data_IF_578668448916
#
_entry.id   IF_578668448916
#
_cell.length_a   1.000
_cell.length_b   1.000
_cell.length_c   1.000
_cell.angle_alpha   90.00
_cell.angle_beta   90.00
_cell.angle_gamma   90.00
#
_symmetry.space_group_name_H-M   'P 1'
#
loop_
_entity.id
_entity.type
_entity.pdbx_description
1 polymer ?
#
# COMPACT_ATOMS: atom_id res chain seq x y z
N UNK A 1 6.60 -24.54 -8.52
CA UNK A 1 6.66 -24.25 -7.48
C UNK A 1 6.01 -22.92 -6.93
N UNK A 2 5.18 -22.46 -5.87
CA UNK A 2 4.26 -21.24 -5.21
C UNK A 2 5.62 -20.22 -5.66
N UNK A 3 4.92 -18.77 -5.91
CA UNK A 3 6.06 -17.93 -6.39
C UNK A 3 5.45 -17.26 -4.86
N UNK A 4 6.90 -16.01 -4.45
CA UNK A 4 7.27 -16.20 -3.51
C UNK A 4 6.71 -14.52 -3.23
N UNK A 5 6.23 -14.35 -1.94
CA UNK A 5 5.62 -12.90 -2.39
C UNK A 5 6.78 -11.92 -2.31
N UNK A 6 6.19 -10.91 -2.97
CA UNK A 6 7.10 -9.43 -3.24
C UNK A 6 6.61 -8.11 -2.65
N UNK A 7 5.65 -7.98 -2.02
CA UNK A 7 4.63 -6.92 -1.46
C UNK A 7 4.48 -7.82 0.38
N UNK A 8 4.60 -7.18 0.33
CA UNK A 8 3.71 -7.23 2.01
C UNK A 8 2.63 -6.08 2.75
N UNK A 9 1.35 -6.47 2.73
CA UNK A 9 0.52 -5.58 3.34
C UNK A 9 0.28 -5.81 4.57
N UNK A 10 0.76 -4.58 5.41
CA UNK A 10 0.55 -4.92 6.92
C UNK A 10 -0.42 -3.69 7.16
N UNK A 11 -0.95 -3.95 8.88
CA UNK A 11 -1.72 -3.42 8.74
C UNK A 11 -2.37 -2.89 10.46
N UNK A 12 -2.59 -2.33 11.39
CA UNK A 12 -2.34 -1.98 12.87
C UNK A 12 -3.96 -2.77 14.00
N UNK A 13 -4.71 -3.41 12.88
CA UNK A 13 -6.03 -3.87 13.61
C UNK A 13 -6.56 -4.34 12.55
N UNK A 14 -7.56 -5.51 12.83
CA UNK A 14 -7.86 -6.29 12.16
C UNK A 14 -9.43 -5.15 11.55
N UNK A 15 -9.57 -3.78 12.22
CA UNK A 15 -10.29 -3.45 11.56
C UNK A 15 -10.23 -2.21 10.82
N UNK A 16 -8.85 -2.27 10.17
CA UNK A 16 -8.14 -1.77 8.96
C UNK A 16 -8.57 -3.13 7.70
N UNK A 17 -8.38 -4.56 7.75
CA UNK A 17 -8.77 -5.07 6.81
C UNK A 17 -9.88 -4.78 5.59
N UNK A 18 -11.04 -4.83 5.85
CA UNK A 18 -11.95 -3.93 5.00
C UNK A 18 -11.29 -3.06 3.65
N UNK A 19 -10.42 -1.98 4.57
CA UNK A 19 -9.80 -0.91 3.41
C UNK A 19 -8.36 -1.95 3.01
N UNK A 20 -7.69 -2.06 3.78
CA UNK A 20 -6.20 -3.14 3.44
C UNK A 20 -6.44 -4.10 1.88
N UNK A 21 -7.74 -4.74 1.82
CA UNK A 21 -8.13 -5.91 1.16
C UNK A 21 -7.98 -5.17 -0.42
N UNK A 22 -8.20 -3.83 -0.35
CA UNK A 22 -8.54 -3.25 -2.16
C UNK A 22 -6.91 -3.43 -2.51
N UNK A 23 -5.63 -2.90 -1.57
CA UNK A 23 -4.38 -3.33 -2.07
C UNK A 23 -4.54 -4.84 -2.29
N UNK A 24 -4.76 -5.65 -1.41
CA UNK A 24 -4.59 -7.03 -1.83
C UNK A 24 -5.42 -7.73 -2.84
N UNK A 25 -7.20 -6.71 -3.50
CA UNK A 25 -7.39 -6.68 -4.83
C UNK A 25 -6.69 -6.54 -5.74
N UNK A 26 -5.90 -5.53 -5.82
CA UNK A 26 -5.26 -5.12 -7.12
C UNK A 26 -3.74 -5.75 -7.25
N UNK A 27 -3.29 -6.44 -5.96
CA UNK A 27 -2.22 -7.25 -6.32
C UNK A 27 -2.52 -8.33 -6.92
N UNK A 28 -3.85 -9.11 -6.74
CA UNK A 28 -4.24 -10.44 -7.40
C UNK A 28 -4.29 -9.87 -8.96
N UNK A 29 -5.33 -9.17 -9.15
CA UNK A 29 -5.54 -8.19 -10.64
C UNK A 29 -4.11 -7.97 -11.78
N UNK A 30 -3.08 -7.86 -10.73
CA UNK A 30 -1.58 -7.98 -11.38
C UNK A 30 -1.01 -9.06 -11.51
N UNK A 31 -1.61 -9.97 -10.17
CA UNK A 31 -0.65 -11.72 -10.73
C UNK A 31 0.98 -11.40 -9.74
N UNK A 32 0.24 -10.96 -8.82
CA UNK A 32 1.54 -10.64 -7.86
C UNK A 32 1.28 -10.95 -6.36
N UNK A 33 2.37 -11.91 -5.99
CA UNK A 33 2.15 -11.98 -4.61
C UNK A 33 2.35 -11.37 -3.48
N UNK A 34 1.67 -11.74 -2.61
CA UNK A 34 1.75 -10.75 -1.53
C UNK A 34 1.68 -11.77 -0.26
N UNK A 35 2.02 -11.06 0.88
CA UNK A 35 1.66 -11.54 2.15
C UNK A 35 0.67 -10.35 2.92
N UNK A 36 -0.10 -10.92 3.91
CA UNK A 36 -0.76 -9.97 4.77
C UNK A 36 -1.04 -10.43 6.05
N UNK A 37 -0.84 -9.37 7.10
CA UNK A 37 0.02 -9.65 8.44
C UNK A 37 -0.92 -7.71 9.09
N UNK A 38 -1.51 -8.16 10.19
CA UNK A 38 -1.91 -7.59 11.62
C UNK A 38 -0.58 -7.03 12.53
N UNK A 39 0.13 -6.23 12.16
CA UNK A 39 1.16 -5.49 12.98
C UNK A 39 0.99 -4.41 13.52
N UNK A 40 0.99 -4.24 14.94
CA UNK A 40 0.80 -3.53 15.38
C UNK A 40 1.95 -2.55 16.02
N UNK A 41 2.15 -1.39 15.77
CA UNK A 41 3.35 -0.69 16.04
C UNK A 41 2.96 -0.50 17.92
N UNK A 42 1.58 0.12 18.13
CA UNK A 42 1.88 0.02 19.42
C UNK A 42 1.67 -0.90 20.56
N UNK A 43 1.04 -2.03 19.66
CA UNK A 43 0.75 -3.16 21.02
C UNK A 43 1.75 -3.90 21.09
N UNK A 44 2.45 -4.60 19.46
CA UNK A 44 3.39 -5.38 19.78
C UNK A 44 4.84 -4.55 18.61
N UNK A 45 5.44 -3.86 19.73
CA UNK A 45 6.26 -2.57 18.85
C UNK A 45 7.37 -3.74 18.44
N UNK A 46 8.03 -4.47 19.58
CA UNK A 46 9.25 -5.47 19.18
C UNK A 46 8.83 -6.60 18.08
N UNK A 47 7.89 -7.05 17.54
CA UNK A 47 7.42 -7.46 16.71
C UNK A 47 7.42 -7.15 15.51
N UNK A 48 6.85 -5.59 15.28
CA UNK A 48 6.73 -4.42 14.81
C UNK A 48 8.35 -4.65 13.87
N UNK A 49 9.29 -4.26 14.91
CA UNK A 49 10.73 -3.47 14.51
C UNK A 49 11.37 -5.24 13.86
N UNK A 50 11.27 -6.39 14.30
CA UNK A 50 12.18 -7.41 13.86
C UNK A 50 11.20 -7.85 12.36
N UNK A 51 10.19 -7.78 12.41
CA UNK A 51 9.35 -7.68 10.95
C UNK A 51 9.92 -7.19 9.81
N UNK A 52 9.80 -5.42 9.81
CA UNK A 52 9.75 -4.62 8.97
C UNK A 52 11.60 -4.77 8.93
N UNK A 53 12.41 -5.02 9.65
CA UNK A 53 14.01 -4.69 9.45
C UNK A 53 14.23 -6.28 8.86
N UNK A 54 13.35 -6.89 8.70
CA UNK A 54 14.42 -8.63 8.07
C UNK A 54 12.89 -9.31 6.96
N UNK A 55 11.79 -8.38 6.50
CA UNK A 55 11.04 -8.89 5.53
C UNK A 55 11.69 -8.73 4.35
N UNK A 56 12.92 -7.57 3.82
CA UNK A 56 13.55 -7.92 2.64
C UNK A 56 14.19 -8.78 2.52
N UNK A 57 14.54 -10.19 3.12
CA UNK A 57 15.62 -11.05 3.41
C UNK A 57 14.34 -12.06 2.69
N UNK A 58 12.89 -12.21 3.36
CA UNK A 58 12.35 -12.87 2.80
C UNK A 58 11.85 -13.15 0.90
N UNK A 59 12.01 -11.64 0.32
CA UNK A 59 11.64 -11.56 -0.89
C UNK A 59 11.01 -10.20 -1.38
N UNK A 60 10.41 -9.68 -0.30
CA UNK A 60 9.68 -8.43 -0.28
C UNK A 60 10.44 -7.29 -0.39
N UNK A 61 9.86 -6.65 -1.87
CA UNK A 61 10.48 -5.45 -2.61
C UNK A 61 9.73 -4.20 -1.67
N UNK A 62 8.18 -4.43 -1.58
CA UNK A 62 7.78 -3.44 -1.18
C UNK A 62 6.45 -3.50 -0.10
N UNK A 63 6.66 -2.65 0.68
CA UNK A 63 5.66 -2.75 2.42
C UNK A 63 4.88 -1.55 1.92
N UNK A 64 3.17 -2.10 2.04
CA UNK A 64 1.92 -1.28 2.20
C UNK A 64 1.24 -1.40 3.75
N UNK A 65 1.60 -0.30 4.32
CA UNK A 65 1.25 0.05 5.51
C UNK A 65 -0.07 0.98 5.99
N UNK A 66 -0.89 0.46 6.55
CA UNK A 66 -2.01 0.94 6.95
C UNK A 66 -2.50 1.34 8.42
N UNK A 67 -2.52 2.29 8.67
CA UNK A 67 -3.20 2.52 10.25
C UNK A 67 -3.97 4.05 10.10
N UNK A 68 -4.73 4.24 11.16
CA UNK A 68 -5.65 4.99 11.62
C UNK A 68 -4.94 5.93 12.49
N UNK A 69 -5.69 6.83 13.31
CA UNK A 69 -5.22 7.62 14.18
C UNK A 69 -4.37 8.56 14.36
N UNK A 70 -3.47 8.20 15.19
CA UNK A 70 -2.28 8.19 15.87
C UNK A 70 -1.23 6.89 15.33
N UNK A 71 -1.13 7.30 13.20
CA UNK A 71 -0.83 6.01 12.37
C UNK A 71 0.40 6.34 12.21
N UNK A 72 1.39 5.32 13.35
CA UNK A 72 2.65 5.58 13.38
C UNK A 72 3.12 4.23 12.42
N UNK A 73 2.61 3.24 12.27
CA UNK A 73 3.07 2.11 11.53
C UNK A 73 3.84 2.25 10.58
N UNK A 74 3.37 3.02 9.26
CA UNK A 74 4.08 3.60 8.29
C UNK A 74 5.29 4.02 8.08
N UNK A 75 5.03 5.11 9.43
CA UNK A 75 6.43 5.89 9.39
C UNK A 75 7.42 4.85 10.13
N UNK A 76 7.32 4.36 11.34
CA UNK A 76 8.15 3.18 11.87
C UNK A 76 8.59 2.26 10.94
N UNK A 77 7.60 1.51 10.02
CA UNK A 77 8.16 0.69 9.32
C UNK A 77 9.37 0.95 8.26
N UNK A 78 9.18 2.38 7.72
CA UNK A 78 9.77 3.22 7.36
C UNK A 78 11.21 3.29 7.65
N UNK A 79 11.29 3.65 8.78
CA UNK A 79 12.78 3.73 9.92
C UNK A 79 13.81 2.33 10.41
N UNK A 80 12.82 1.16 10.09
CA UNK A 80 13.48 0.08 10.39
C UNK A 80 13.22 -1.04 8.51
N UNK A 81 13.18 -0.75 7.63
CA UNK A 81 12.99 -1.17 6.82
C UNK A 81 13.75 -0.15 5.25
N UNK A 82 14.79 -0.93 4.95
CA UNK A 82 15.27 -0.63 3.46
C UNK A 82 14.32 -0.34 2.71
N UNK A 83 12.80 -0.93 2.36
CA UNK A 83 11.95 -1.33 1.61
C UNK A 83 11.37 0.18 0.90
N UNK A 84 10.77 0.42 0.31
CA UNK A 84 9.87 1.42 -0.13
C UNK A 84 8.51 1.12 0.67
N UNK A 85 7.87 2.34 1.30
CA UNK A 85 7.16 2.06 2.48
C UNK A 85 5.90 2.62 1.45
N UNK A 86 5.14 2.86 1.47
CA UNK A 86 3.34 3.20 1.19
C UNK A 86 2.33 3.19 1.80
N UNK A 87 2.38 4.33 2.37
CA UNK A 87 1.11 4.34 3.46
C UNK A 87 -0.04 4.64 3.47
N UNK A 88 -0.77 4.14 3.64
CA UNK A 88 -2.89 4.30 3.69
C UNK A 88 -3.38 4.76 5.06
N UNK A 89 -3.44 5.96 4.75
CA UNK A 89 -4.21 6.91 5.84
C UNK A 89 -5.23 6.04 6.16
N UNK A 90 -6.03 5.79 7.23
CA UNK A 90 -7.33 4.92 7.29
C UNK A 90 -7.96 5.85 8.24
N UNK A 91 -9.54 5.95 7.99
CA UNK A 91 -10.21 6.74 8.34
C UNK A 91 -10.92 6.61 9.60
N UNK A 92 -10.95 7.65 10.23
CA UNK A 92 -10.91 7.18 11.82
C UNK A 92 -12.55 8.22 12.31
N UNK A 93 -13.21 7.77 13.49
CA UNK A 93 -14.76 8.69 13.73
C UNK A 93 -13.94 9.99 13.85
N UNK A 94 -12.90 9.90 14.78
CA UNK A 94 -12.48 11.73 15.12
C UNK A 94 -12.17 12.75 14.34
N UNK A 95 -11.41 12.51 12.93
CA UNK A 95 -10.96 13.73 12.38
C UNK A 95 -11.04 13.32 10.88
N UNK A 96 -12.17 12.33 10.90
CA UNK A 96 -12.13 11.58 9.32
C UNK A 96 -11.01 10.86 8.35
N UNK A 97 -9.89 11.03 9.04
CA UNK A 97 -9.11 10.17 8.46
C UNK A 97 -7.60 11.36 8.20
N UNK A 98 -8.31 12.87 8.75
CA UNK A 98 -6.92 14.00 8.50
C UNK A 98 -5.57 13.73 9.46
N UNK A 99 -6.27 13.38 10.67
CA UNK A 99 -4.93 13.10 11.67
C UNK A 99 -4.62 11.39 11.34
N UNK A 100 -4.65 10.84 10.79
CA UNK A 100 -3.91 9.61 9.69
C UNK A 100 -3.28 10.07 8.93
N UNK A 101 -3.61 10.68 8.08
CA UNK A 101 -2.98 11.10 6.86
C UNK A 101 -2.14 12.15 7.33
N UNK A 102 -2.21 13.48 8.05
CA UNK A 102 -0.85 13.79 8.59
C UNK A 102 0.24 12.91 9.27
N UNK A 103 -0.15 12.17 10.11
CA UNK A 103 0.55 11.71 10.88
C UNK A 103 1.61 10.83 9.93
N UNK A 104 1.19 10.37 8.80
CA UNK A 104 1.96 9.59 7.76
C UNK A 104 2.49 10.12 6.49
N UNK A 105 2.27 11.59 6.69
CA UNK A 105 2.65 12.48 5.58
C UNK A 105 3.86 13.29 5.92
N UNK A 106 3.78 13.37 7.14
CA UNK A 106 5.11 14.86 7.89
C UNK A 106 5.62 13.97 8.34
N UNK A 107 6.55 13.10 7.49
CA UNK A 107 7.94 12.38 7.58
C UNK A 107 9.10 13.13 7.37
N UNK A 108 9.94 12.68 8.91
CA UNK A 108 11.57 13.65 8.79
C UNK A 108 12.25 13.42 7.67
N UNK A 109 13.11 14.43 6.90
CA UNK A 109 13.98 14.01 6.51
C UNK A 109 14.72 12.85 6.48
N UNK A 110 15.30 11.94 5.14
CA UNK A 110 15.83 10.55 5.34
C UNK A 110 15.38 9.13 5.55
N UNK A 111 13.57 9.29 5.79
CA UNK A 111 12.89 8.56 6.04
C UNK A 111 11.45 8.63 5.31
N UNK A 112 11.37 8.63 3.95
CA UNK A 112 10.36 8.98 3.20
C UNK A 112 9.20 8.03 3.17
N UNK A 113 7.79 8.03 3.13
CA UNK A 113 6.77 7.23 3.15
C UNK A 113 5.93 7.92 1.83
N UNK A 114 5.30 6.94 0.82
CA UNK A 114 5.24 7.49 -0.21
C UNK A 114 3.74 6.93 0.08
N UNK A 115 2.40 8.45 0.59
CA UNK A 115 1.10 8.73 0.92
C UNK A 115 0.25 9.05 0.11
N UNK A 116 -0.83 7.74 -0.11
CA UNK A 116 -1.59 7.90 -0.64
C UNK A 116 -3.04 8.59 -0.60
N UNK A 117 -3.89 8.85 -0.51
CA UNK A 117 -5.48 9.39 -0.04
C UNK A 117 -6.41 8.36 0.77
N UNK A 118 -6.93 9.19 1.75
CA UNK A 118 -7.61 8.53 2.79
C UNK A 118 -8.22 7.52 2.01
N UNK A 119 -8.37 6.12 3.19
CA UNK A 119 -8.92 4.71 2.39
C UNK A 119 -8.36 4.31 1.35
N UNK A 120 -7.99 4.67 0.37
CA UNK A 120 -7.23 4.34 -1.27
C UNK A 120 -6.26 3.61 -0.98
N UNK A 121 -6.16 2.42 -0.21
CA UNK A 121 -5.53 0.89 -0.50
C UNK A 121 -5.01 0.65 -1.74
N UNK A 122 -6.60 0.95 -3.11
CA UNK A 122 -6.27 0.38 -3.83
C UNK A 122 -5.31 0.80 -5.10
N UNK A 123 -5.07 2.24 -4.51
CA UNK A 123 -3.91 3.18 -4.99
C UNK A 123 -2.40 2.78 -4.65
N UNK A 124 -2.60 2.36 -3.16
CA UNK A 124 -1.18 1.99 -2.46
C UNK A 124 -0.84 0.41 -3.76
N UNK A 125 -1.66 -0.50 -3.73
CA UNK A 125 -1.47 -1.99 -4.24
C UNK A 125 -1.04 -1.37 -5.76
N UNK A 126 -1.74 -0.37 -6.53
CA UNK A 126 -1.30 0.22 -8.23
C UNK A 126 0.02 0.62 -8.14
N UNK A 127 0.51 1.41 -7.08
CA UNK A 127 1.87 2.32 -6.96
C UNK A 127 2.72 0.81 -6.38
N UNK A 128 2.26 -0.01 -5.99
CA UNK A 128 3.29 -1.13 -5.70
C UNK A 128 3.55 -1.77 -7.09
N UNK A 129 2.51 -2.28 -7.91
CA UNK A 129 2.36 -2.78 -9.11
C UNK A 129 3.62 -2.08 -9.84
N UNK A 130 3.17 -0.81 -9.76
CA UNK A 130 4.26 0.30 -10.78
C UNK A 130 5.81 0.00 -10.13
N UNK A 131 6.27 0.45 -9.15
CA UNK A 131 7.34 0.08 -8.55
C UNK A 131 8.06 -1.35 -9.00
N UNK A 132 7.18 -2.54 -8.63
CA UNK A 132 7.88 -3.35 -9.50
C UNK A 132 7.71 -3.65 -10.72
N UNK A 133 7.35 -3.15 -11.47
CA UNK A 133 6.90 -2.95 -13.27
C UNK A 133 8.38 -2.45 -13.38
N UNK A 134 8.97 -1.30 -12.63
CA UNK A 134 10.36 -0.98 -13.23
C UNK A 134 11.26 -2.13 -13.03
N UNK A 135 11.27 -2.96 -12.96
CA UNK A 135 12.27 -4.12 -12.65
C UNK A 135 11.61 -5.35 -13.68
N UNK A 136 10.16 -5.74 -14.01
CA UNK A 136 9.67 -6.43 -14.88
C UNK A 136 8.80 -6.13 -15.98
N UNK A 137 9.23 -6.07 -16.98
CA UNK A 137 8.58 -5.73 -18.14
C UNK A 137 7.68 -6.51 -18.87
N UNK A 138 6.95 -7.63 -18.10
CA UNK A 138 5.83 -7.96 -18.34
C UNK A 138 4.24 -7.68 -17.40
N UNK A 139 5.31 -7.28 -16.03
CA UNK A 139 4.43 -6.69 -15.39
C UNK A 139 4.43 -5.00 -15.54
N UNK A 140 5.08 -3.84 -15.99
CA UNK A 140 5.17 -2.99 -16.40
C UNK A 140 4.11 -3.01 -17.67
N UNK A 141 4.15 -4.16 -18.68
CA UNK A 141 2.70 -4.21 -19.91
C UNK A 141 1.72 -3.98 -19.49
N UNK A 142 1.30 -4.92 -18.40
CA UNK A 142 -0.26 -4.73 -17.76
C UNK A 142 -0.26 -3.72 -17.16
N UNK A 143 0.28 -2.69 -16.59
CA UNK A 143 0.47 -1.09 -16.07
C UNK A 143 0.26 -0.11 -17.18
N UNK A 144 0.87 -0.52 -18.27
CA UNK A 144 0.24 0.22 -19.82
C UNK A 144 -1.26 -0.22 -19.89
N UNK A 145 -1.76 -1.35 -20.04
CA UNK A 145 -2.70 -1.87 -20.23
C UNK A 145 -3.64 -1.48 -19.68
N UNK A 146 -3.82 -1.30 -18.17
CA UNK A 146 -4.62 -1.34 -17.15
C UNK A 146 -4.85 0.34 -17.44
N UNK A 147 -3.76 1.29 -17.82
CA UNK A 147 -4.14 2.63 -17.74
C UNK A 147 -4.89 2.74 -19.46
N UNK A 148 -4.38 2.83 -20.31
CA UNK A 148 -5.81 2.27 -21.57
C UNK A 148 -6.97 2.62 -21.26
N UNK A 149 -7.00 1.13 -20.53
CA UNK A 149 -8.46 0.64 -20.11
C UNK A 149 -9.05 1.99 -19.28
N UNK A 150 -8.30 2.33 -18.59
CA UNK A 150 -8.82 3.73 -17.46
C UNK A 150 -9.52 4.72 -18.70
N UNK A 151 -8.17 5.41 -19.35
CA UNK A 151 -8.68 6.66 -20.72
C UNK A 151 -9.73 5.79 -21.32
N UNK A 152 -9.98 4.93 -21.67
CA UNK A 152 -11.31 4.07 -23.19
C UNK A 152 -12.39 4.11 -21.90
N UNK A 153 -12.50 4.10 -20.83
CA UNK A 153 -13.95 3.89 -19.74
C UNK A 153 -14.28 5.19 -19.77
N UNK A 154 -13.41 6.39 -19.34
CA UNK A 154 -13.41 7.61 -19.28
C UNK A 154 -13.94 8.67 -20.39
N UNK A 155 -13.20 7.93 -21.74
CA UNK A 155 -13.57 8.68 -22.42
C UNK A 155 -15.23 7.89 -23.16
N UNK A 156 -15.77 7.01 -22.90
CA UNK A 156 -16.78 6.31 -23.13
C UNK A 156 -18.22 6.69 -22.38
N UNK A 157 -17.41 7.70 -21.57
CA UNK A 157 -18.59 7.86 -20.39
C UNK A 157 -19.27 9.37 -21.26
N UNK A 158 -18.25 9.67 -22.17
CA UNK A 158 -19.07 10.82 -22.74
C UNK A 158 -20.05 10.61 -23.71
N UNK A 159 -19.96 9.61 -24.56
CA UNK A 159 -21.22 9.09 -25.11
C UNK A 159 -22.82 9.13 -24.38
N UNK A 160 -22.68 9.04 -23.56
CA UNK A 160 -23.51 8.80 -22.73
C UNK A 160 -24.54 10.70 -22.82
N UNK A 161 -23.14 11.37 -22.31
CA UNK A 161 -23.89 12.73 -22.05
C UNK A 161 -24.12 13.62 -23.47
N UNK A 162 -24.07 13.14 -24.57
CA UNK A 162 -24.19 13.40 -25.80
C UNK A 162 -25.78 13.18 -26.32
N UNK A 163 -26.47 12.50 -25.72
CA UNK A 163 -28.03 12.01 -25.69
C UNK A 163 -28.65 12.61 -25.14
#
# INVERSE_FOLDING_TARGET
MKKKPQVAIIMGSDSDFPIMQEAANVLKEFDVEYELKIVSAHRTPGFMAKYTSTVHKRGIKVIIAGAGGAAHLPGMSASFSPLPVIGVPIKTKSMDGLDSLLSIAQMPSGVPVATVAINNARNAGLLAVQILGLCDKKLFKKVVEYREKLANESMNKNKILTR
#
